data_IF_280012254024
#
_entry.id   IF_280012254024
#
_cell.length_a   1.000
_cell.length_b   1.000
_cell.length_c   1.000
_cell.angle_alpha   90.00
_cell.angle_beta   90.00
_cell.angle_gamma   90.00
#
_symmetry.space_group_name_H-M   'P 1'
#
loop_
_entity.id
_entity.type
_entity.pdbx_description
1 polymer ?
#
# COMPACT_ATOMS: atom_id res chain seq x y z
N UNK A 1 -11.18 11.29 4.58
CA UNK A 1 -10.38 12.16 5.15
C UNK A 1 -10.67 13.11 6.26
N UNK A 2 -11.75 13.83 6.46
CA UNK A 2 -12.41 13.93 7.80
C UNK A 2 -12.50 12.69 8.40
N UNK A 3 -12.50 11.16 8.29
CA UNK A 3 -13.37 9.74 8.67
C UNK A 3 -11.54 9.55 9.04
N UNK A 4 -10.67 10.00 8.33
CA UNK A 4 -9.36 9.21 8.89
C UNK A 4 -8.44 10.42 9.44
N UNK A 5 -8.82 11.82 9.37
CA UNK A 5 -8.28 12.71 10.23
C UNK A 5 -9.23 12.91 11.41
N UNK A 6 -10.40 12.27 11.41
CA UNK A 6 -11.52 12.00 12.27
C UNK A 6 -10.52 10.63 13.38
N UNK A 7 -10.47 9.88 12.35
CA UNK A 7 -9.88 8.32 13.10
C UNK A 7 -8.55 8.67 14.02
N UNK A 8 -7.70 9.34 13.57
CA UNK A 8 -6.37 9.94 14.05
C UNK A 8 -6.28 11.04 14.99
N UNK A 9 -8.06 12.16 15.02
CA UNK A 9 -8.10 13.21 15.51
C UNK A 9 -8.42 12.66 16.94
N UNK A 10 -9.40 11.40 16.96
CA UNK A 10 -10.26 11.05 18.04
C UNK A 10 -9.12 10.67 19.56
N UNK A 11 -7.92 10.44 19.13
CA UNK A 11 -7.13 10.15 20.20
C UNK A 11 -6.84 11.25 20.81
N UNK A 12 -7.95 11.96 21.78
CA UNK A 12 -7.83 13.51 22.76
C UNK A 12 -7.51 12.29 24.04
N UNK A 13 -6.34 12.27 24.30
CA UNK A 13 -5.65 12.06 25.71
C UNK A 13 -5.22 13.45 26.13
N UNK A 14 -5.83 13.57 27.81
CA UNK A 14 -5.01 14.84 28.52
C UNK A 14 -3.33 14.01 28.93
N UNK A 15 -2.89 15.14 29.10
CA UNK A 15 -0.99 15.18 29.57
C UNK A 15 -0.97 14.21 30.41
N UNK A 16 -2.36 14.28 31.36
CA UNK A 16 -1.76 12.79 32.89
C UNK A 16 -1.97 11.44 32.18
N UNK A 17 -2.76 11.20 31.13
CA UNK A 17 -3.11 10.08 30.30
C UNK A 17 -2.04 9.97 29.51
N UNK A 18 -1.35 10.25 28.74
CA UNK A 18 -0.30 10.35 27.91
C UNK A 18 0.72 9.92 28.51
N UNK A 19 1.19 10.51 29.68
CA UNK A 19 1.93 10.31 30.43
C UNK A 19 2.30 8.43 31.39
N UNK A 20 0.63 8.31 31.68
CA UNK A 20 0.84 7.53 32.03
C UNK A 20 0.74 6.03 31.35
N UNK A 21 0.51 6.50 30.18
CA UNK A 21 0.73 5.37 28.79
C UNK A 21 2.32 5.51 28.69
N UNK A 22 3.05 6.31 28.58
CA UNK A 22 4.67 6.16 27.99
C UNK A 22 5.17 5.99 29.67
N UNK A 23 4.92 5.83 30.74
CA UNK A 23 5.90 5.42 32.13
C UNK A 23 5.28 4.14 31.86
N UNK A 24 4.18 3.41 31.49
CA UNK A 24 3.58 2.42 31.97
C UNK A 24 3.87 1.03 30.53
N UNK A 25 4.53 1.96 29.70
CA UNK A 25 5.11 0.65 28.57
C UNK A 25 6.15 1.06 28.67
N UNK A 26 7.03 2.12 29.13
CA UNK A 26 8.78 1.82 29.29
C UNK A 26 8.88 0.92 30.09
N UNK A 27 7.79 0.93 31.27
CA UNK A 27 8.12 0.32 32.20
C UNK A 27 8.44 -1.79 32.14
N UNK A 28 7.08 -1.74 31.28
CA UNK A 28 6.47 -2.85 30.40
C UNK A 28 7.57 -3.43 29.77
N UNK A 29 8.17 -2.53 28.52
CA UNK A 29 9.38 -3.32 27.75
C UNK A 29 10.48 -3.70 28.61
N UNK A 30 11.02 -2.97 29.85
CA UNK A 30 12.31 -2.76 30.78
C UNK A 30 11.61 -4.16 31.54
N UNK A 31 10.48 -4.73 31.38
CA UNK A 31 10.34 -5.95 32.57
C UNK A 31 10.35 -6.91 31.41
N UNK A 32 9.82 -6.92 30.16
CA UNK A 32 10.08 -8.06 28.65
C UNK A 32 11.30 -8.04 28.45
N UNK A 33 12.56 -7.21 29.67
CA UNK A 33 13.73 -7.62 28.91
C UNK A 33 13.99 -6.79 27.81
N UNK A 34 13.58 -5.44 27.29
CA UNK A 34 13.66 -4.72 26.06
C UNK A 34 12.96 -5.35 25.17
N UNK A 35 13.24 -4.23 23.52
CA UNK A 35 11.91 -4.32 22.28
C UNK A 35 11.93 -5.36 21.93
N UNK A 36 13.48 -6.70 21.90
CA UNK A 36 13.22 -7.62 21.35
C UNK A 36 13.11 -8.95 22.18
N UNK A 37 12.96 -9.11 23.04
CA UNK A 37 12.01 -10.46 24.41
C UNK A 37 10.90 -9.74 24.65
N UNK A 38 10.34 -8.06 24.10
CA UNK A 38 9.21 -7.91 24.55
C UNK A 38 8.14 -8.19 22.83
N UNK A 39 8.80 -8.06 21.78
CA UNK A 39 8.21 -8.59 20.35
C UNK A 39 8.27 -9.97 20.03
N UNK A 40 8.96 -10.62 21.07
CA UNK A 40 9.22 -12.03 20.53
C UNK A 40 8.07 -12.69 21.42
N UNK A 41 7.90 -12.06 23.14
CA UNK A 41 6.77 -12.77 24.28
C UNK A 41 5.15 -12.53 22.99
N UNK A 42 5.24 -11.38 22.89
CA UNK A 42 3.94 -10.85 22.55
C UNK A 42 3.12 -11.50 20.86
N UNK A 43 4.68 -11.42 20.39
CA UNK A 43 4.14 -12.53 18.85
C UNK A 43 4.06 -13.88 18.77
N UNK A 44 4.78 -14.32 19.75
CA UNK A 44 4.58 -15.45 20.33
C UNK A 44 2.80 -16.20 20.28
N UNK A 45 2.41 -15.27 21.43
CA UNK A 45 1.08 -15.66 22.12
C UNK A 45 0.16 -15.16 20.83
N UNK A 46 0.30 -14.06 20.07
CA UNK A 46 -0.47 -13.89 18.76
C UNK A 46 -0.26 -14.83 17.53
N UNK A 47 0.86 -15.24 17.06
CA UNK A 47 1.09 -16.62 16.30
C UNK A 47 0.00 -17.90 17.01
N UNK A 48 0.17 -17.90 17.91
CA UNK A 48 -0.55 -19.74 18.62
C UNK A 48 -2.38 -19.19 18.91
N UNK A 49 -2.40 -18.25 18.56
CA UNK A 49 -4.41 -17.76 18.84
C UNK A 49 -4.50 -17.64 17.16
N UNK A 50 -3.34 -16.97 16.44
CA UNK A 50 -3.66 -16.51 14.87
C UNK A 50 -2.56 -17.10 14.12
N UNK A 51 -2.45 -18.73 13.69
CA UNK A 51 -1.57 -18.89 12.87
C UNK A 51 -1.32 -18.41 11.84
N UNK A 52 -2.18 -17.74 11.21
CA UNK A 52 -1.80 -16.84 10.14
C UNK A 52 -0.48 -15.45 10.13
N UNK A 53 -0.79 -15.19 11.61
CA UNK A 53 0.53 -14.08 11.41
C UNK A 53 1.92 -14.83 11.98
N UNK A 54 2.44 -15.99 11.81
CA UNK A 54 3.24 -17.12 11.60
C UNK A 54 4.70 -15.97 10.90
N UNK A 55 4.43 -15.19 10.01
CA UNK A 55 5.84 -14.31 9.32
C UNK A 55 5.74 -13.11 10.16
N UNK A 56 4.86 -12.95 10.98
CA UNK A 56 5.43 -11.79 11.66
C UNK A 56 6.76 -11.53 12.87
N UNK A 57 6.91 -13.11 13.48
CA UNK A 57 7.12 -13.22 14.53
C UNK A 57 9.29 -12.75 14.11
N UNK A 58 8.91 -12.95 13.29
CA UNK A 58 10.71 -12.88 12.30
C UNK A 58 11.02 -11.40 12.06
N UNK A 59 9.78 -10.35 12.12
CA UNK A 59 9.95 -8.91 12.19
C UNK A 59 9.68 -8.54 13.47
N UNK A 60 9.19 -9.11 14.74
CA UNK A 60 8.41 -8.73 16.04
C UNK A 60 9.54 -7.52 16.64
N UNK A 61 10.35 -7.51 16.69
CA UNK A 61 11.31 -6.86 17.22
C UNK A 61 11.40 -5.13 16.49
N UNK A 62 10.92 -5.26 15.27
CA UNK A 62 10.92 -4.49 14.69
C UNK A 62 9.11 -3.54 13.97
N UNK A 63 8.23 -4.62 14.72
CA UNK A 63 6.88 -3.74 14.92
C UNK A 63 6.80 -3.51 16.84
N UNK A 64 7.64 -4.25 17.30
CA UNK A 64 7.32 -3.47 19.05
C UNK A 64 8.19 -2.18 18.85
N UNK A 65 9.05 -2.32 17.87
CA UNK A 65 9.82 -0.62 18.23
C UNK A 65 8.80 0.48 17.48
N UNK A 66 8.19 0.24 16.15
CA UNK A 66 7.16 1.12 15.53
C UNK A 66 5.90 1.89 16.88
N UNK A 67 5.52 0.40 16.85
CA UNK A 67 4.33 0.70 18.63
C UNK A 67 5.22 1.25 19.81
N UNK A 68 6.45 1.06 20.11
CA UNK A 68 7.10 2.12 21.30
C UNK A 68 6.72 3.23 20.70
N UNK A 69 7.83 3.69 19.39
CA UNK A 69 7.40 5.15 18.94
C UNK A 69 6.25 5.89 18.43
N UNK A 70 5.74 5.30 18.56
CA UNK A 70 4.32 5.41 18.33
C UNK A 70 3.91 6.17 19.54
N UNK A 71 3.22 5.29 20.78
CA UNK A 71 3.44 5.53 22.22
C UNK A 71 4.02 6.48 22.68
N UNK A 72 5.42 6.49 22.86
CA UNK A 72 6.27 7.69 22.77
C UNK A 72 5.94 9.16 22.24
N UNK A 73 5.27 8.91 21.31
CA UNK A 73 4.86 9.88 20.42
C UNK A 73 3.93 11.50 20.88
N UNK A 74 3.01 10.03 22.07
CA UNK A 74 1.38 11.11 22.30
C UNK A 74 1.39 12.15 22.39
N UNK A 75 2.60 12.88 23.18
CA UNK A 75 2.32 14.52 23.22
C UNK A 75 2.81 15.18 22.22
N UNK A 76 2.62 14.31 20.65
CA UNK A 76 3.46 15.54 19.52
C UNK A 76 2.04 15.06 18.22
N UNK A 77 1.01 15.77 18.46
CA UNK A 77 -0.23 15.12 17.59
C UNK A 77 -0.12 14.97 15.73
N UNK A 78 0.79 15.73 15.32
CA UNK A 78 1.25 15.88 13.74
C UNK A 78 2.62 14.61 13.95
N UNK A 79 3.38 14.05 15.08
CA UNK A 79 4.20 12.76 15.19
C UNK A 79 3.75 11.64 15.05
N UNK A 80 2.45 11.68 15.60
CA UNK A 80 1.42 10.31 16.06
C UNK A 80 0.82 10.07 14.91
N UNK A 81 0.33 11.02 14.11
CA UNK A 81 -0.35 11.31 12.59
C UNK A 81 0.62 10.46 12.02
N UNK A 82 1.76 11.04 11.42
CA UNK A 82 2.72 10.60 10.77
C UNK A 82 3.27 9.01 10.74
N UNK A 83 2.91 8.59 12.33
CA UNK A 83 3.64 6.91 12.44
C UNK A 83 2.81 6.40 12.42
N UNK A 84 0.88 6.85 12.48
CA UNK A 84 -0.46 6.16 11.90
C UNK A 84 -0.54 5.82 10.88
N UNK A 85 -0.39 6.33 10.29
CA UNK A 85 -0.17 6.55 8.30
C UNK A 85 0.63 5.47 7.97
N UNK A 86 1.96 5.56 8.55
CA UNK A 86 3.11 4.89 8.29
C UNK A 86 2.60 3.35 8.66
N UNK A 87 2.10 2.60 9.43
CA UNK A 87 2.07 1.77 9.91
C UNK A 87 0.54 1.17 9.41
N UNK A 88 -1.11 2.23 9.12
CA UNK A 88 -1.94 2.11 8.11
C UNK A 88 -1.38 1.10 6.60
N UNK A 89 -0.57 2.38 6.09
CA UNK A 89 -0.07 2.35 4.76
C UNK A 89 0.22 0.86 4.80
N UNK A 90 1.45 -0.27 6.11
CA UNK A 90 1.78 -0.60 5.65
C UNK A 90 0.96 -1.99 5.95
N UNK A 91 -0.16 -2.00 6.76
CA UNK A 91 -1.35 -2.95 6.36
C UNK A 91 -2.28 -2.84 5.78
N UNK A 92 -2.49 -1.74 4.76
CA UNK A 92 -3.79 -1.75 3.91
C UNK A 92 -3.94 -3.09 2.76
N UNK A 93 -2.42 -3.72 2.87
CA UNK A 93 -3.12 -5.28 2.02
C UNK A 93 -2.78 -6.01 3.10
N UNK A 94 -3.06 -6.19 4.16
CA UNK A 94 -2.70 -7.59 5.24
C UNK A 94 -4.51 -7.75 5.10
N UNK A 95 -4.87 -9.07 5.05
CA UNK A 95 -6.33 -9.41 5.62
C UNK A 95 -6.84 -9.46 7.01
N UNK A 96 -6.47 -8.09 7.66
CA UNK A 96 -7.08 -8.14 9.03
C UNK A 96 -8.33 -7.78 9.53
N UNK A 97 -8.83 -8.57 10.06
CA UNK A 97 -10.52 -8.43 10.42
C UNK A 97 -10.23 -7.82 11.70
N UNK A 98 -11.93 -7.15 11.91
CA UNK A 98 -11.82 -6.38 13.35
C UNK A 98 -11.23 -7.35 14.58
N UNK A 99 -11.68 -8.75 14.43
CA UNK A 99 -11.44 -10.29 15.40
C UNK A 99 -10.14 -10.18 15.30
N UNK A 100 -8.88 -10.01 14.71
CA UNK A 100 -7.89 -9.86 14.67
C UNK A 100 -6.99 -9.52 15.38
N UNK A 101 -7.60 -7.39 15.41
CA UNK A 101 -7.35 -6.72 16.21
C UNK A 101 -7.69 -7.09 17.66
N UNK A 102 -8.93 -7.53 17.70
CA UNK A 102 -9.59 -7.59 19.21
C UNK A 102 -8.15 -8.69 20.21
N UNK A 103 -7.89 -9.55 18.92
CA UNK A 103 -7.25 -10.70 19.59
C UNK A 103 -5.73 -10.22 20.16
N UNK A 104 -5.15 -9.51 18.94
CA UNK A 104 -3.73 -8.80 19.41
C UNK A 104 -4.10 -7.92 20.46
N UNK A 105 -5.50 -6.93 20.88
CA UNK A 105 -5.51 -6.30 21.79
C UNK A 105 -5.21 -7.02 23.22
N UNK A 106 -6.21 -7.95 22.99
CA UNK A 106 -6.37 -8.69 24.34
C UNK A 106 -5.20 -9.25 24.70
N UNK A 107 -3.84 -9.77 24.04
CA UNK A 107 -2.80 -10.67 24.33
C UNK A 107 -2.10 -9.28 24.57
N UNK A 108 -2.12 -8.45 24.25
CA UNK A 108 -1.25 -6.89 24.59
C UNK A 108 -1.15 -6.52 26.07
N UNK A 109 -2.90 -6.10 25.77
CA UNK A 109 -3.16 -5.76 27.55
C UNK A 109 -2.35 -7.20 28.35
N UNK A 110 -2.70 -8.24 28.50
CA UNK A 110 -2.35 -9.84 29.05
C UNK A 110 -1.16 -9.29 29.41
N UNK A 111 -0.19 -9.13 28.67
CA UNK A 111 0.96 -9.00 28.91
C UNK A 111 1.87 -7.74 29.82
N UNK A 112 0.88 -6.82 28.86
CA UNK A 112 1.03 -5.76 30.17
C UNK A 112 1.08 -5.89 31.29
N UNK A 113 -0.74 -6.35 31.89
CA UNK A 113 -1.21 -6.96 33.14
C UNK A 113 -0.37 -7.77 33.83
N UNK A 114 0.46 -8.55 33.21
CA UNK A 114 1.25 -9.48 33.38
C UNK A 114 2.63 -8.86 34.12
N UNK A 115 3.06 -7.65 33.76
CA UNK A 115 4.45 -7.45 33.95
C UNK A 115 4.16 -6.23 34.77
N UNK A 116 3.51 -5.14 34.88
CA UNK A 116 2.64 -4.04 35.65
C UNK A 116 2.25 -4.53 37.30
N UNK A 117 1.19 -5.48 36.90
CA UNK A 117 0.91 -5.74 38.04
C UNK A 117 -0.01 -4.62 38.56
N UNK A 118 -0.23 -4.52 39.57
CA UNK A 118 -0.57 -3.16 40.35
C UNK A 118 0.13 -1.85 39.97
N UNK A 119 0.98 -1.40 39.69
CA UNK A 119 1.51 -0.76 38.33
C UNK A 119 0.46 -0.16 37.03
N UNK A 120 -0.45 -1.16 36.74
CA UNK A 120 -1.31 -0.95 35.81
C UNK A 120 -2.28 -0.02 35.81
N UNK A 121 -2.42 0.97 35.95
CA UNK A 121 -3.60 2.16 35.98
C UNK A 121 -4.10 2.50 35.42
N UNK A 122 -5.74 2.98 35.86
CA UNK A 122 -6.79 3.01 34.56
C UNK A 122 -6.34 3.53 33.47
N UNK A 123 -6.02 5.10 33.70
CA UNK A 123 -5.23 5.55 32.21
C UNK A 123 -4.20 5.33 31.68
N UNK A 124 -3.22 3.95 32.14
CA UNK A 124 -2.52 3.25 30.83
C UNK A 124 -3.06 2.43 29.88
N UNK A 125 -4.21 1.82 31.02
CA UNK A 125 -5.27 1.00 30.71
C UNK A 125 -6.37 1.55 29.18
N UNK A 126 -6.61 2.90 29.69
CA UNK A 126 -7.22 3.38 29.14
C UNK A 126 -7.12 3.94 28.00
N UNK A 127 -5.64 4.73 27.98
CA UNK A 127 -4.81 5.32 27.05
C UNK A 127 -4.62 4.48 25.45
N UNK A 128 -4.15 3.59 26.02
CA UNK A 128 -3.46 1.76 25.54
C UNK A 128 -4.81 1.34 24.64
N UNK A 129 -6.33 1.40 25.15
CA UNK A 129 -6.87 0.90 24.57
C UNK A 129 -7.59 1.91 23.19
N UNK A 130 -7.39 3.20 23.42
CA UNK A 130 -7.84 4.33 22.30
C UNK A 130 -6.87 3.98 21.51
N UNK A 131 -5.12 3.94 21.71
CA UNK A 131 -4.54 4.26 20.53
C UNK A 131 -4.80 2.19 19.70
N UNK A 132 -4.96 1.47 20.41
CA UNK A 132 -5.42 0.12 19.55
C UNK A 132 -6.51 -0.06 19.37
N UNK A 133 -7.85 0.79 19.60
CA UNK A 133 -9.25 0.62 19.17
C UNK A 133 -9.65 1.26 18.07
N UNK A 134 -8.54 2.18 17.42
CA UNK A 134 -8.78 3.32 16.68
C UNK A 134 -10.21 3.46 15.31
N UNK A 135 -10.61 1.84 15.58
CA UNK A 135 -11.77 1.63 14.70
C UNK A 135 -12.70 1.85 15.37
N UNK A 136 -13.03 2.32 16.60
CA UNK A 136 -14.30 2.45 17.12
C UNK A 136 -14.95 4.31 16.97
N UNK A 137 -14.60 4.78 16.10
CA UNK A 137 -15.74 5.59 15.97
C UNK A 137 -16.76 5.89 15.18
N UNK A 138 -17.84 5.60 16.23
CA UNK A 138 -18.81 5.62 15.32
C UNK A 138 -20.36 4.90 16.02
N UNK A 139 -20.87 5.11 16.88
CA UNK A 139 -22.51 5.07 17.62
C UNK A 139 -22.53 6.02 18.48
N UNK A 140 -23.00 7.28 18.21
CA UNK A 140 -24.21 8.23 18.50
C UNK A 140 -23.67 9.25 18.19
N UNK A 141 -24.57 10.32 17.38
CA UNK A 141 -25.31 11.46 17.62
C UNK A 141 -24.65 12.45 16.59
N UNK A 142 -25.59 13.19 15.37
CA UNK A 142 -25.67 14.20 15.06
C UNK A 142 -24.98 14.97 13.36
N UNK A 143 -26.37 14.57 13.21
CA UNK A 143 -26.10 15.41 11.66
C UNK A 143 -25.82 17.04 11.73
N UNK A 144 -24.41 17.54 11.45
CA UNK A 144 -24.10 18.72 10.94
C UNK A 144 -22.87 19.62 9.98
N UNK A 145 -23.49 19.55 9.33
CA UNK A 145 -23.00 20.28 7.93
C UNK A 145 -21.33 20.05 7.73
N UNK A 146 -20.96 19.62 6.60
CA UNK A 146 -19.83 19.88 5.72
C UNK A 146 -19.25 21.05 5.41
N UNK A 147 -17.74 21.29 6.69
CA UNK A 147 -16.83 22.78 6.17
C UNK A 147 -16.11 22.60 4.66
N UNK A 148 -16.03 23.81 3.84
CA UNK A 148 -15.23 23.67 2.72
C UNK A 148 -13.96 23.79 2.75
N UNK A 149 -13.20 22.78 2.17
CA UNK A 149 -11.75 22.33 2.68
C UNK A 149 -10.53 23.78 2.44
N UNK A 150 -9.86 23.88 3.04
CA UNK A 150 -8.66 24.49 3.44
C UNK A 150 -7.32 24.46 3.13
N UNK A 151 -6.49 24.88 1.56
CA UNK A 151 -5.56 24.22 1.22
C UNK A 151 -4.06 24.80 1.93
N UNK A 152 -3.72 23.42 2.41
CA UNK A 152 -2.80 23.49 2.91
C UNK A 152 -1.38 22.90 2.50
N UNK A 153 -0.18 24.22 2.50
CA UNK A 153 0.77 23.82 0.92
C UNK A 153 2.07 24.11 1.44
N UNK A 154 2.33 23.09 2.53
CA UNK A 154 3.48 22.83 3.16
C UNK A 154 4.23 21.73 3.22
N UNK A 155 3.15 20.74 2.34
CA UNK A 155 3.75 19.28 2.34
C UNK A 155 3.44 19.37 0.60
N UNK A 156 4.79 18.78 -0.19
CA UNK A 156 4.66 18.80 -1.15
C UNK A 156 3.97 17.16 -1.89
N UNK A 157 2.89 16.70 -1.27
CA UNK A 157 1.79 15.98 -1.73
C UNK A 157 1.27 16.03 -3.04
N UNK A 158 2.10 15.05 -3.70
CA UNK A 158 1.69 14.62 -4.89
C UNK A 158 -0.32 14.51 -5.61
N UNK A 159 -0.25 15.39 -6.41
CA UNK A 159 -1.50 15.42 -6.57
C UNK A 159 -2.49 14.79 -7.61
N UNK A 160 -1.15 14.59 -8.81
CA UNK A 160 -1.41 13.15 -9.68
C UNK A 160 -1.34 11.59 -9.19
N UNK A 161 -2.00 10.94 -9.76
CA UNK A 161 -2.35 9.10 -9.46
C UNK A 161 -0.81 8.79 -10.02
N UNK A 162 0.35 9.10 -11.10
CA UNK A 162 1.39 8.83 -11.29
C UNK A 162 2.23 9.36 -10.22
N UNK A 163 2.26 10.27 -10.01
CA UNK A 163 2.97 11.09 -8.81
C UNK A 163 2.82 10.42 -7.57
N UNK A 164 1.72 10.64 -6.72
CA UNK A 164 1.09 9.54 -5.74
C UNK A 164 2.04 8.32 -5.90
N UNK A 165 1.30 7.57 -6.73
CA UNK A 165 1.69 5.78 -6.82
C UNK A 165 3.54 6.06 -7.00
N UNK A 166 4.55 7.01 -7.28
CA UNK A 166 5.75 6.70 -7.39
C UNK A 166 6.05 6.83 -5.55
N UNK A 167 5.51 8.32 -5.31
CA UNK A 167 6.08 8.09 -3.74
C UNK A 167 5.53 6.97 -2.94
N UNK A 168 4.15 6.37 -2.89
CA UNK A 168 3.53 5.31 -2.47
C UNK A 168 4.70 3.85 -2.52
N UNK A 169 4.98 4.05 -3.89
CA UNK A 169 6.00 3.03 -4.25
C UNK A 169 7.24 2.73 -3.51
N UNK A 170 7.83 3.96 -3.50
CA UNK A 170 8.82 4.55 -2.63
C UNK A 170 9.05 4.24 -0.90
N UNK A 171 7.76 4.38 -0.52
CA UNK A 171 7.69 4.19 1.26
C UNK A 171 7.35 2.78 1.35
N UNK A 172 6.33 2.15 0.22
CA UNK A 172 6.67 0.67 0.56
C UNK A 172 8.26 -0.53 0.31
N UNK A 173 9.06 0.52 -0.21
CA UNK A 173 10.17 0.12 -0.87
C UNK A 173 9.83 -1.00 -2.19
N UNK A 174 9.26 -0.25 -2.99
CA UNK A 174 9.61 -1.11 -4.46
C UNK A 174 9.64 0.13 -5.64
N UNK A 175 9.72 1.26 -4.87
CA UNK A 175 10.05 2.50 -6.00
C UNK A 175 11.33 2.18 -7.08
N UNK A 176 12.16 1.40 -6.65
CA UNK A 176 13.51 1.20 -7.67
C UNK A 176 13.28 -0.23 -8.74
N UNK A 177 11.64 -0.34 -8.49
CA UNK A 177 11.76 -1.04 -9.76
C UNK A 177 11.45 -0.51 -11.29
N UNK A 178 12.20 -1.09 -12.07
CA UNK A 178 11.97 -0.41 -13.13
C UNK A 178 10.39 -0.08 -14.23
N UNK A 179 9.95 -2.13 -14.01
CA UNK A 179 8.83 -2.01 -14.58
C UNK A 179 7.57 -1.09 -13.89
N UNK A 180 7.52 -1.08 -12.60
CA UNK A 180 6.52 -0.39 -11.77
C UNK A 180 6.13 0.90 -13.21
N UNK A 181 7.20 1.35 -13.21
CA UNK A 181 6.76 3.19 -14.53
C UNK A 181 6.08 2.75 -16.23
N UNK A 182 6.56 1.70 -16.15
CA UNK A 182 5.39 0.66 -17.23
C UNK A 182 4.36 0.50 -17.37
N UNK A 183 4.22 0.14 -16.03
CA UNK A 183 2.93 -0.30 -15.24
C UNK A 183 1.54 1.03 -15.20
N UNK A 184 2.57 2.18 -14.52
CA UNK A 184 2.07 3.52 -14.14
C UNK A 184 1.67 3.97 -15.71
N UNK A 185 2.40 4.29 -16.68
CA UNK A 185 2.22 4.49 -17.99
C UNK A 185 1.01 3.92 -18.57
N UNK A 186 0.69 2.15 -18.58
CA UNK A 186 0.01 1.30 -19.04
C UNK A 186 -1.45 1.99 -18.29
N UNK A 187 -1.45 2.47 -16.87
CA UNK A 187 -2.82 3.26 -16.29
C UNK A 187 -3.87 3.62 -17.22
N UNK A 188 -2.72 5.31 -17.46
CA UNK A 188 -3.31 6.17 -18.82
C UNK A 188 -4.43 5.55 -19.88
N UNK A 189 -4.00 4.15 -20.00
CA UNK A 189 -5.07 3.97 -21.57
C UNK A 189 -5.78 3.04 -20.74
N UNK A 190 -5.37 2.02 -19.70
CA UNK A 190 -6.19 0.98 -19.44
C UNK A 190 -8.02 1.52 -18.36
N UNK A 191 -7.26 2.53 -17.72
CA UNK A 191 -8.42 3.07 -17.09
C UNK A 191 -9.91 4.00 -17.84
N UNK A 192 -9.14 5.06 -18.76
CA UNK A 192 -10.60 5.61 -19.72
C UNK A 192 -11.19 4.03 -20.91
N UNK A 193 -10.46 3.09 -20.99
CA UNK A 193 -11.23 2.05 -22.22
C UNK A 193 -11.81 0.83 -21.31
N UNK A 194 -11.75 1.08 -19.79
CA UNK A 194 -12.56 -0.37 -19.11
C UNK A 194 -13.62 -0.61 -19.55
N UNK A 195 -14.53 -0.28 -20.19
CA UNK A 195 -15.80 0.13 -20.65
C UNK A 195 -15.35 -1.15 -21.91
N UNK A 196 -14.36 -0.81 -23.12
CA UNK A 196 -14.16 -1.73 -24.25
C UNK A 196 -13.00 -2.38 -24.03
N UNK A 197 -13.97 -3.92 -24.41
CA UNK A 197 -13.09 -5.47 -23.47
C UNK A 197 -12.04 -5.52 -24.67
N UNK A 198 -12.54 -5.62 -25.80
CA UNK A 198 -11.08 -5.58 -27.07
C UNK A 198 -10.30 -4.74 -26.90
N UNK A 199 -10.63 -3.00 -26.44
CA UNK A 199 -9.26 -2.15 -26.28
C UNK A 199 -8.61 -3.21 -25.02
N UNK A 200 -9.58 -3.38 -23.62
CA UNK A 200 -8.78 -3.52 -22.80
C UNK A 200 -7.83 -5.07 -22.81
N UNK A 201 -8.22 -5.95 -24.00
CA UNK A 201 -7.30 -7.14 -24.78
C UNK A 201 -5.95 -6.21 -24.83
N UNK A 202 -5.96 -5.88 -26.01
CA UNK A 202 -5.43 -5.22 -26.80
C UNK A 202 -3.80 -4.47 -25.91
N UNK A 203 -4.80 -3.67 -25.32
CA UNK A 203 -3.48 -2.47 -24.10
C UNK A 203 -2.76 -3.96 -23.40
N UNK A 204 -3.55 -4.58 -23.00
CA UNK A 204 -2.67 -5.48 -21.74
C UNK A 204 -2.08 -6.93 -22.37
N UNK A 205 -1.62 -6.87 -24.05
CA UNK A 205 -1.29 -7.76 -24.79
C UNK A 205 -0.02 -6.62 -24.85
N UNK A 206 0.20 -5.29 -25.22
CA UNK A 206 0.99 -5.20 -25.47
C UNK A 206 1.69 -4.57 -24.26
N UNK A 207 1.11 -4.48 -22.72
CA UNK A 207 1.69 -4.58 -21.63
C UNK A 207 2.35 -5.64 -21.17
N UNK A 208 1.84 -7.07 -21.24
CA UNK A 208 2.52 -8.10 -20.96
C UNK A 208 4.15 -8.06 -22.47
N UNK A 209 3.82 -7.17 -23.34
CA UNK A 209 4.96 -7.62 -24.25
C UNK A 209 6.33 -6.54 -23.52
N UNK A 210 5.97 -5.34 -23.17
CA UNK A 210 6.53 -4.59 -22.28
C UNK A 210 7.47 -5.03 -21.37
N UNK A 211 6.05 -5.44 -20.23
CA UNK A 211 6.86 -6.57 -19.00
C UNK A 211 7.71 -7.25 -19.13
N UNK A 212 7.96 -8.25 -19.95
CA UNK A 212 8.32 -9.00 -20.50
C UNK A 212 10.28 -9.28 -20.50
N UNK A 213 10.49 -7.67 -20.24
CA UNK A 213 11.76 -7.31 -20.33
C UNK A 213 12.80 -7.47 -18.94
N UNK A 214 11.44 -7.45 -18.05
CA UNK A 214 11.90 -7.30 -16.21
C UNK A 214 12.25 -9.23 -15.83
N UNK A 215 12.07 -10.06 -16.83
CA UNK A 215 11.96 -11.20 -16.20
C UNK A 215 11.06 -11.49 -14.68
N UNK A 216 11.11 -11.11 -13.57
CA UNK A 216 10.22 -11.06 -12.39
C UNK A 216 9.45 -10.10 -12.31
N UNK A 217 7.97 -10.14 -12.57
CA UNK A 217 7.28 -8.74 -12.42
C UNK A 217 5.94 -9.36 -10.94
N UNK A 218 5.80 -8.56 -10.39
CA UNK A 218 4.71 -8.18 -8.90
C UNK A 218 3.59 -7.59 -9.06
N UNK A 219 2.31 -8.31 -9.64
CA UNK A 219 1.23 -7.53 -9.65
C UNK A 219 0.87 -7.14 -8.82
N UNK A 220 0.69 -8.30 -7.73
CA UNK A 220 -0.32 -7.83 -6.40
C UNK A 220 0.74 -7.08 -5.70
N UNK A 221 2.30 -6.54 -5.86
CA UNK A 221 2.67 -5.49 -5.18
C UNK A 221 2.15 -3.81 -6.28
N UNK A 222 2.12 -3.90 -7.35
CA UNK A 222 1.32 -3.03 -8.10
C UNK A 222 0.08 -2.67 -7.52
N UNK A 223 -0.58 -3.29 -7.66
CA UNK A 223 -2.24 -3.51 -6.75
C UNK A 223 -1.95 -2.65 -5.97
N UNK A 224 -1.01 -3.09 -4.57
CA UNK A 224 -1.06 -2.29 -3.09
C UNK A 224 -0.66 -1.28 -3.60
N UNK A 225 0.26 -0.95 -4.15
CA UNK A 225 0.70 0.87 -4.20
C UNK A 225 -0.37 1.39 -5.21
N UNK A 226 -1.57 1.02 -5.75
CA UNK A 226 -2.46 1.66 -7.07
C UNK A 226 -3.43 1.99 -5.65
N UNK A 227 -3.91 1.09 -4.97
CA UNK A 227 -4.79 1.97 -4.18
C UNK A 227 -4.63 2.27 -2.97
N UNK A 228 -3.09 2.28 -2.39
CA UNK A 228 -2.45 3.18 -1.88
C UNK A 228 -2.82 5.22 -2.24
N UNK A 229 -2.43 4.74 -3.53
CA UNK A 229 -2.37 6.24 -4.11
C UNK A 229 -3.47 6.97 -4.35
N UNK A 230 -4.86 5.68 -4.34
CA UNK A 230 -5.88 6.62 -4.94
C UNK A 230 -6.03 6.73 -3.29
N UNK A 231 -6.86 6.38 -2.86
CA UNK A 231 -6.83 6.48 -1.05
C UNK A 231 -6.59 7.70 -0.91
N UNK A 232 -4.93 8.42 -1.28
CA UNK A 232 -4.18 9.21 -1.23
C UNK A 232 -4.94 10.13 -1.54
N UNK A 233 -5.43 10.33 -3.03
CA UNK A 233 -5.43 11.06 -3.44
C UNK A 233 -6.87 11.83 -3.46
N UNK A 234 -8.10 10.63 -3.00
CA UNK A 234 -9.78 10.81 -2.59
C UNK A 234 -10.18 10.54 -1.42
N UNK A 235 -9.45 10.94 -0.20
CA UNK A 235 -9.48 10.40 0.84
C UNK A 235 -11.05 10.92 1.12
N UNK A 236 -11.93 11.72 1.24
CA UNK A 236 -13.00 12.09 0.92
C UNK A 236 -13.92 11.46 0.47
N UNK A 237 -13.99 11.15 -0.96
CA UNK A 237 -14.66 10.68 -1.86
C UNK A 237 -14.38 9.01 -1.58
N UNK A 238 -13.42 8.34 -1.27
CA UNK A 238 -13.07 6.89 -1.60
C UNK A 238 -13.96 6.08 -0.50
N UNK A 239 -15.03 5.44 -1.03
CA UNK A 239 -15.98 4.53 -0.43
C UNK A 239 -15.62 3.16 -0.93
N UNK A 240 -16.19 2.08 -0.60
CA UNK A 240 -16.41 0.95 -0.54
C UNK A 240 -16.78 0.34 -1.93
N UNK A 241 -17.50 1.50 -2.53
CA UNK A 241 -18.27 1.26 -4.06
C UNK A 241 -16.94 1.53 -4.79
N UNK A 242 -16.01 2.51 -4.54
CA UNK A 242 -14.50 2.57 -5.16
C UNK A 242 -13.59 1.56 -4.92
N UNK A 243 -13.59 0.81 -3.89
CA UNK A 243 -12.41 -0.31 -3.72
C UNK A 243 -13.05 -1.50 -4.60
N UNK A 244 -14.41 -1.60 -4.64
CA UNK A 244 -15.18 -2.67 -5.45
C UNK A 244 -14.53 -2.48 -6.78
N UNK A 245 -15.09 -1.17 -7.26
CA UNK A 245 -14.93 -0.93 -8.66
C UNK A 245 -13.10 -0.99 -9.06
N UNK A 246 -12.57 -0.21 -8.06
CA UNK A 246 -11.29 -0.70 -8.32
C UNK A 246 -10.41 -1.97 -8.30
N UNK A 247 -11.14 -2.88 -7.05
CA UNK A 247 -10.60 -4.24 -7.41
C UNK A 247 -10.77 -5.04 -8.28
N UNK A 248 -12.22 -4.42 -9.26
CA UNK A 248 -13.34 -5.49 -10.22
C UNK A 248 -12.01 -5.18 -11.50
N UNK A 249 -11.76 -3.43 -11.59
CA UNK A 249 -10.88 -3.59 -12.39
C UNK A 249 -9.52 -3.93 -13.00
N UNK A 250 -8.95 -3.91 -11.61
CA UNK A 250 -7.75 -4.46 -11.87
C UNK A 250 -7.70 -6.36 -11.39
N UNK A 251 -8.75 -7.17 -11.16
CA UNK A 251 -8.67 -7.94 -11.25
C UNK A 251 -8.82 -8.89 -12.97
N UNK A 252 -9.39 -7.88 -13.86
CA UNK A 252 -9.77 -8.22 -15.27
C UNK A 252 -7.88 -7.93 -15.64
N UNK A 253 -7.23 -6.45 -15.13
CA UNK A 253 -6.46 -6.56 -16.02
C UNK A 253 -5.11 -7.94 -15.51
N UNK A 254 -5.26 -8.09 -14.48
CA UNK A 254 -3.88 -9.03 -13.42
C UNK A 254 -4.26 -10.20 -14.20
N UNK A 255 -5.90 -10.45 -14.40
CA UNK A 255 -6.11 -11.80 -14.87
C UNK A 255 -5.37 -11.62 -16.90
N UNK A 256 -5.95 -11.10 -17.12
CA UNK A 256 -5.26 -10.45 -18.52
C UNK A 256 -3.64 -10.69 -18.88
N UNK A 257 -3.35 -10.39 -18.13
CA UNK A 257 -1.67 -9.96 -18.53
C UNK A 257 -1.09 -11.35 -17.66
N UNK A 258 -1.70 -12.06 -17.01
CA UNK A 258 -1.19 -13.30 -16.40
C UNK A 258 -1.66 -14.41 -17.56
N UNK A 259 -2.19 -14.56 -18.44
CA UNK A 259 -2.87 -15.26 -19.49
C UNK A 259 -1.97 -15.00 -20.52
N UNK A 260 -1.57 -13.74 -20.64
CA UNK A 260 -1.10 -13.41 -21.85
C UNK A 260 0.52 -13.88 -21.33
N UNK A 261 1.42 -14.06 -20.34
CA UNK A 261 2.66 -14.47 -20.69
C UNK A 261 3.54 -15.09 -21.28
N UNK A 262 2.55 -16.00 -22.03
CA UNK A 262 3.16 -16.65 -23.26
C UNK A 262 2.83 -16.14 -25.04
N UNK A 263 2.48 -14.51 -24.98
CA UNK A 263 2.85 -13.93 -26.14
C UNK A 263 3.93 -13.77 -26.50
N UNK A 264 5.09 -12.87 -25.43
CA UNK A 264 6.48 -12.56 -25.66
C UNK A 264 6.83 -14.01 -26.45
N UNK A 265 6.95 -15.16 -25.97
CA UNK A 265 7.51 -16.49 -26.27
C UNK A 265 7.13 -16.80 -28.09
N UNK A 266 5.71 -16.90 -27.85
CA UNK A 266 5.05 -16.84 -29.12
C UNK A 266 5.34 -16.31 -30.20
N UNK A 267 5.04 -15.03 -30.15
CA UNK A 267 5.18 -13.88 -31.14
C UNK A 267 6.96 -13.49 -31.53
N UNK A 268 7.88 -13.80 -30.45
CA UNK A 268 9.37 -14.00 -31.00
C UNK A 268 9.31 -15.19 -32.03
N UNK A 269 8.88 -16.53 -31.31
CA UNK A 269 8.99 -17.45 -32.41
C UNK A 269 8.18 -17.21 -33.38
N UNK A 270 7.55 -16.49 -34.21
CA UNK A 270 6.64 -16.80 -35.36
C UNK A 270 7.45 -15.26 -35.48
N UNK A 271 8.03 -14.02 -35.36
CA UNK A 271 8.92 -13.26 -35.99
C UNK A 271 9.99 -13.56 -36.67
N UNK A 272 10.54 -14.83 -35.52
CA UNK A 272 12.25 -15.51 -35.99
C UNK A 272 12.04 -16.52 -37.31
N UNK A 273 10.27 -16.95 -37.18
CA UNK A 273 10.54 -18.09 -38.66
C UNK A 273 9.96 -17.24 -39.66
N UNK A 274 9.36 -16.26 -39.59
CA UNK A 274 9.20 -15.44 -40.43
C UNK A 274 10.20 -14.45 -41.28
N UNK A 275 11.36 -13.99 -40.44
CA UNK A 275 12.39 -13.09 -40.58
C UNK A 275 13.59 -14.14 -41.49
N UNK A 276 13.45 -15.58 -40.84
CA UNK A 276 14.37 -16.63 -41.26
C UNK A 276 13.68 -16.55 -42.71
N UNK A 277 12.65 -16.73 -43.48
CA UNK A 277 12.41 -17.34 -45.10
C UNK A 277 12.79 -16.08 -45.86
N UNK A 278 13.05 -14.53 -45.42
CA UNK A 278 13.34 -13.48 -45.99
C UNK A 278 15.00 -13.65 -46.22
N UNK A 279 15.21 -13.74 -47.58
CA UNK A 279 17.01 -13.42 -47.86
C UNK A 279 17.18 -12.29 -47.54
N UNK A 280 18.79 -11.99 -47.50
CA UNK A 280 19.44 -11.46 -47.02
C UNK A 280 19.11 -9.04 -47.54
N UNK A 281 19.24 -9.26 -48.68
CA UNK A 281 18.30 -7.83 -49.29
C UNK A 281 17.12 -7.68 -49.08
N UNK A 282 15.85 -8.50 -49.02
CA UNK A 282 14.50 -8.40 -48.64
C UNK A 282 14.85 -8.00 -46.87
N UNK A 283 15.07 -8.77 -45.97
CA UNK A 283 15.31 -8.56 -44.67
C UNK A 283 15.78 -7.14 -44.64
N UNK A 284 16.78 -6.40 -44.87
CA UNK A 284 17.33 -5.00 -44.84
C UNK A 284 16.52 -3.73 -44.76
N UNK A 285 15.80 -3.76 -46.17
CA UNK A 285 15.07 -3.69 -46.93
C UNK A 285 13.32 -3.45 -46.11
N UNK A 286 12.86 -4.87 -45.73
CA UNK A 286 11.68 -4.64 -45.08
C UNK A 286 11.62 -4.19 -43.46
N UNK A 287 13.34 -4.54 -42.94
CA UNK A 287 13.47 -3.63 -41.58
C UNK A 287 13.55 -1.94 -42.03
N UNK A 288 13.94 -1.24 -42.75
CA UNK A 288 14.15 0.12 -42.97
C UNK A 288 12.45 0.70 -43.08
N UNK A 289 11.45 0.03 -44.45
CA UNK A 289 10.26 0.35 -44.28
C UNK A 289 9.42 0.19 -42.79
N UNK A 290 10.21 -0.68 -42.30
CA UNK A 290 9.18 -0.81 -40.86
C UNK A 290 9.36 0.35 -39.89
N UNK A 291 10.74 0.50 -40.12
CA UNK A 291 11.12 2.03 -39.21
C UNK A 291 10.87 3.22 -39.77
N UNK A 292 10.82 3.18 -41.06
CA UNK A 292 9.85 4.15 -42.17
C UNK A 292 8.14 4.72 -42.36
N UNK A 293 7.75 3.42 -42.14
CA UNK A 293 6.40 3.75 -41.23
C UNK A 293 6.18 3.68 -39.92
N UNK A 294 7.25 3.21 -39.20
CA UNK A 294 6.86 3.73 -37.80
C UNK A 294 7.05 5.35 -37.40
N UNK A 295 8.35 5.58 -38.02
CA UNK A 295 8.63 6.94 -37.88
C UNK A 295 6.94 7.85 -38.68
N UNK A 296 6.56 7.54 -39.34
CA UNK A 296 5.79 8.47 -40.45
C UNK A 296 4.19 8.32 -39.69
N UNK A 297 4.05 7.30 -38.86
CA UNK A 297 2.53 7.58 -37.96
C UNK A 297 2.72 7.63 -36.74
N UNK A 298 4.17 7.65 -36.17
CA UNK A 298 4.64 7.85 -35.08
C UNK A 298 5.08 8.88 -34.51
N UNK A 299 4.57 10.23 -34.21
CA UNK A 299 5.55 11.49 -34.49
C UNK A 299 6.10 11.65 -33.21
N UNK A 300 5.57 11.15 -32.07
CA UNK A 300 5.90 10.69 -30.89
C UNK A 300 7.19 10.25 -30.71
N UNK A 301 7.75 9.21 -31.84
CA UNK A 301 8.73 8.71 -31.48
C UNK A 301 9.85 9.54 -32.21
N UNK A 302 9.78 9.87 -33.00
CA UNK A 302 10.71 11.45 -33.51
C UNK A 302 11.62 12.24 -32.11
N UNK A 303 10.95 12.25 -31.26
CA UNK A 303 11.10 12.77 -30.18
C UNK A 303 12.78 12.31 -29.42
N UNK A 304 12.67 10.89 -30.14
CA UNK A 304 13.64 9.92 -28.61
C UNK A 304 15.00 9.74 -29.75
N UNK A 305 15.19 10.46 -30.87
CA UNK A 305 16.00 10.80 -31.71
C UNK A 305 17.04 11.77 -32.34
N UNK A 306 16.64 12.92 -31.24
CA UNK A 306 16.97 14.02 -30.97
C UNK A 306 18.21 14.02 -29.79
#
# INVERSE_FOLDING_TARGET
MEEIDRLLSTIELDEYTIKEVQNGWETTEKRLGGPKAAGEEVFTKLRNELPKTQGMLTRSSTVWHLLSELLQSLGQPQLVQKRLEYIALRHMNADITTADVEIFRNILFEVCASKLGGLMTPEFQFGLGQIVDVEKGEQEQGDEKHGAWQDNSNLNIPKTFAAMARFNAAVMGTGDRMWFADMLYAMESLVPYIGNIDRVQEDCDVLMLTLAKYGQINLKEFRSVMFASLRSLLPTKWSNDHENAWAWFWTIVEKKVEENKKLPVYNHQCLRTFLARLDEETLADFKLKVFDSFFANCEESQLYLR
#
